data_IF_478954732459
#
_entry.id   IF_478954732459
#
_cell.length_a   1.000
_cell.length_b   1.000
_cell.length_c   1.000
_cell.angle_alpha   90.00
_cell.angle_beta   90.00
_cell.angle_gamma   90.00
#
_symmetry.space_group_name_H-M   'P 1'
#
loop_
_entity.id
_entity.type
_entity.pdbx_description
1 polymer ?
#
# COMPACT_ATOMS: atom_id res chain seq x y z
N UNK A 1 -0.85 -22.34 -27.74
CA UNK A 1 0.28 -21.63 -27.16
C UNK A 1 0.98 -22.50 -26.34
N UNK A 2 1.59 -23.15 -26.84
CA UNK A 2 3.03 -24.15 -26.02
C UNK A 2 3.67 -23.47 -24.95
N UNK A 3 2.26 -23.81 -23.21
CA UNK A 3 3.33 -23.66 -21.94
C UNK A 3 4.42 -24.42 -22.31
N UNK A 4 5.80 -23.29 -22.61
CA UNK A 4 6.93 -23.58 -22.31
C UNK A 4 7.01 -24.27 -20.21
N UNK A 5 6.74 -26.03 -20.14
CA UNK A 5 7.32 -25.57 -18.63
C UNK A 5 8.45 -26.70 -18.49
N UNK A 6 9.18 -25.21 -17.96
CA UNK A 6 10.69 -25.11 -17.35
C UNK A 6 10.69 -26.66 -16.46
N UNK A 7 11.86 -27.21 -16.80
CA UNK A 7 12.09 -28.61 -15.67
C UNK A 7 11.80 -27.92 -14.29
N UNK A 8 12.04 -28.63 -13.31
CA UNK A 8 12.10 -28.39 -12.25
C UNK A 8 13.18 -27.83 -11.11
N UNK A 9 14.04 -28.50 -11.82
CA UNK A 9 15.50 -28.01 -11.35
C UNK A 9 16.11 -26.36 -11.88
N UNK A 10 15.18 -26.05 -12.73
CA UNK A 10 15.47 -24.31 -13.35
C UNK A 10 14.34 -23.59 -13.17
N UNK A 11 13.35 -23.88 -11.77
CA UNK A 11 12.22 -23.16 -11.26
C UNK A 11 13.16 -22.78 -9.92
N UNK A 12 14.17 -21.65 -10.02
CA UNK A 12 14.70 -21.00 -8.97
C UNK A 12 13.60 -19.96 -8.61
N UNK A 13 14.39 -19.08 -7.70
CA UNK A 13 13.18 -17.92 -7.01
C UNK A 13 13.71 -16.89 -8.17
N UNK A 14 12.65 -16.85 -9.29
CA UNK A 14 12.69 -15.54 -10.34
C UNK A 14 11.86 -14.41 -10.30
N UNK A 15 11.99 -13.57 -10.82
CA UNK A 15 10.99 -12.11 -10.74
C UNK A 15 9.36 -12.60 -10.67
N UNK A 16 9.37 -13.17 -11.81
CA UNK A 16 7.28 -13.96 -11.64
C UNK A 16 7.06 -14.28 -10.62
N UNK A 17 7.99 -15.19 -9.72
CA UNK A 17 7.57 -16.01 -8.01
C UNK A 17 7.37 -14.87 -7.39
N UNK A 18 8.18 -14.18 -7.42
CA UNK A 18 8.54 -13.13 -6.40
C UNK A 18 7.24 -11.85 -6.78
N UNK A 19 7.13 -11.57 -7.66
CA UNK A 19 5.71 -11.09 -8.23
C UNK A 19 4.33 -11.76 -7.79
N UNK A 20 4.50 -13.06 -8.14
CA UNK A 20 3.15 -13.63 -7.57
C UNK A 20 3.09 -14.16 -6.15
N UNK A 21 3.68 -13.90 -5.34
CA UNK A 21 4.55 -14.14 -4.13
C UNK A 21 3.13 -12.77 -3.17
N UNK A 22 4.34 -11.66 -3.96
CA UNK A 22 4.22 -10.08 -3.50
C UNK A 22 2.31 -9.89 -3.82
N UNK A 23 1.95 -9.84 -4.58
CA UNK A 23 0.11 -9.78 -5.15
C UNK A 23 -0.13 -10.70 -4.02
N UNK A 24 -0.13 -11.77 -3.67
CA UNK A 24 -0.97 -12.41 -2.52
C UNK A 24 -0.65 -12.03 -1.19
N UNK A 25 0.67 -11.81 -0.73
CA UNK A 25 0.73 -10.78 0.42
C UNK A 25 0.49 -10.01 0.67
N UNK A 26 0.55 -8.95 -0.18
CA UNK A 26 -0.01 -7.50 -0.07
C UNK A 26 -1.20 -7.42 0.14
N UNK A 27 -2.14 -8.50 -0.39
CA UNK A 27 -3.99 -8.27 -0.51
C UNK A 27 -3.81 -8.91 1.34
N UNK A 28 -3.19 -10.20 1.77
CA UNK A 28 -3.36 -10.00 3.61
C UNK A 28 -2.57 -8.90 4.38
N UNK A 29 -1.84 -8.35 3.58
CA UNK A 29 -1.12 -7.25 4.36
C UNK A 29 -1.91 -6.13 4.19
N UNK A 30 -2.99 -5.32 3.47
CA UNK A 30 -3.54 -4.68 3.34
C UNK A 30 -4.75 -4.82 4.28
N UNK A 31 -5.73 -5.96 3.60
CA UNK A 31 -6.85 -6.09 4.96
C UNK A 31 -5.94 -6.47 6.32
N UNK A 32 -5.24 -7.38 6.57
CA UNK A 32 -4.92 -6.74 7.82
C UNK A 32 -4.48 -5.71 8.63
N UNK A 33 -3.89 -4.73 7.96
CA UNK A 33 -3.62 -3.43 8.18
C UNK A 33 -4.83 -2.74 8.86
N UNK A 34 -5.89 -2.78 7.26
CA UNK A 34 -7.42 -2.55 7.79
C UNK A 34 -8.05 -2.86 9.35
N UNK A 35 -8.09 -4.01 9.54
CA UNK A 35 -8.58 -4.49 10.91
C UNK A 35 -7.73 -4.01 11.75
N UNK A 36 -6.60 -3.82 11.90
CA UNK A 36 -5.82 -3.99 12.86
C UNK A 36 -6.02 -2.14 13.00
N UNK A 37 -6.14 -1.30 11.93
CA UNK A 37 -6.22 -0.04 12.04
C UNK A 37 -8.08 0.04 13.25
N UNK A 38 -9.09 -0.39 12.16
CA UNK A 38 -10.22 -0.11 12.71
C UNK A 38 -10.29 -0.31 14.73
N UNK A 39 -9.90 -1.90 14.79
CA UNK A 39 -9.66 -2.69 15.73
C UNK A 39 -9.10 -1.31 16.76
N UNK A 40 -7.76 -0.77 16.45
CA UNK A 40 -7.27 0.13 17.33
C UNK A 40 -7.81 1.37 17.73
N UNK A 41 -9.13 1.84 16.50
CA UNK A 41 -9.51 2.83 16.59
C UNK A 41 -10.86 2.85 17.54
N UNK A 42 -11.28 1.66 17.23
CA UNK A 42 -12.45 1.04 18.23
C UNK A 42 -12.05 1.04 19.80
N UNK A 43 -10.79 0.63 20.06
CA UNK A 43 -10.20 0.62 21.77
C UNK A 43 -9.95 1.61 21.97
N UNK A 44 -9.15 2.76 21.19
CA UNK A 44 -9.23 3.78 21.54
C UNK A 44 -9.89 5.25 21.51
N UNK A 45 -11.17 4.49 20.89
CA UNK A 45 -12.60 5.46 20.88
C UNK A 45 -13.04 5.25 22.69
N UNK A 46 -13.59 4.00 22.60
CA UNK A 46 -13.61 3.00 23.83
C UNK A 46 -12.61 3.62 25.49
N UNK A 47 -11.31 4.06 24.68
CA UNK A 47 -10.67 4.11 26.22
C UNK A 47 -11.17 5.76 26.64
N UNK A 48 -10.85 6.29 25.69
CA UNK A 48 -10.77 8.35 25.43
C UNK A 48 -12.18 8.53 25.43
N UNK A 49 -12.86 7.90 24.70
CA UNK A 49 -14.50 8.93 24.67
C UNK A 49 -14.35 9.85 23.23
N UNK A 50 -13.46 9.59 22.67
CA UNK A 50 -13.43 10.13 21.73
C UNK A 50 -13.85 9.62 20.38
N UNK A 51 -14.27 10.09 19.75
CA UNK A 51 -15.30 9.46 18.07
C UNK A 51 -14.39 8.39 17.49
N UNK A 52 -15.09 7.04 17.25
CA UNK A 52 -14.19 6.66 16.25
C UNK A 52 -13.27 7.50 14.45
N UNK A 53 -14.58 7.91 14.32
CA UNK A 53 -14.29 8.77 12.93
C UNK A 53 -13.50 9.88 13.26
N UNK A 54 -13.48 10.58 14.34
CA UNK A 54 -12.23 11.30 14.15
C UNK A 54 -10.95 11.25 14.80
N UNK A 55 -11.33 9.65 15.17
CA UNK A 55 -9.38 8.94 15.47
C UNK A 55 -9.05 8.59 14.10
N UNK A 56 -9.85 7.99 13.66
CA UNK A 56 -9.38 7.46 11.81
C UNK A 56 -9.53 8.76 10.94
N UNK A 57 -9.91 9.93 10.92
CA UNK A 57 -9.70 11.12 9.95
C UNK A 57 -8.52 11.53 10.54
N UNK A 58 -8.07 11.54 11.91
CA UNK A 58 -6.89 11.83 12.48
C UNK A 58 -5.41 10.54 12.08
N UNK A 59 -5.91 9.89 11.68
CA UNK A 59 -4.86 8.81 11.66
C UNK A 59 -4.61 9.10 9.94
N UNK A 60 -4.96 9.11 9.30
CA UNK A 60 -4.98 9.50 7.77
C UNK A 60 -4.75 11.23 7.50
N UNK A 61 -5.09 12.00 8.59
CA UNK A 61 -4.46 13.20 8.17
C UNK A 61 -4.27 14.34 9.56
N UNK A 62 -2.78 13.52 10.07
CA UNK A 62 -1.96 13.39 11.38
C UNK A 62 -1.68 15.37 11.45
N UNK A 63 -2.51 15.69 12.72
CA UNK A 63 -2.35 16.74 13.05
C UNK A 63 -1.79 17.24 14.31
N UNK A 64 -0.61 17.57 14.15
CA UNK A 64 0.21 17.38 16.07
C UNK A 64 0.00 18.00 17.07
N UNK A 65 -0.92 19.36 16.55
CA UNK A 65 -1.33 20.37 17.41
C UNK A 65 -2.92 19.76 18.29
N UNK A 66 -3.69 18.82 17.36
CA UNK A 66 -4.63 17.93 17.64
C UNK A 66 -4.80 16.85 18.01
N UNK A 67 -3.53 16.27 18.61
CA UNK A 67 -3.35 14.41 18.71
C UNK A 67 -4.66 14.18 19.90
N UNK A 68 -5.56 13.64 19.42
CA UNK A 68 -6.31 12.78 20.64
C UNK A 68 -5.92 12.16 21.64
N UNK A 69 -4.95 11.54 21.36
CA UNK A 69 -4.08 10.86 22.00
C UNK A 69 -3.29 11.33 23.16
N UNK A 70 -2.65 12.66 22.89
CA UNK A 70 -1.85 13.20 23.86
C UNK A 70 -0.12 12.36 23.78
N UNK A 71 -0.26 11.83 23.03
CA UNK A 71 1.27 10.19 23.62
C UNK A 71 1.77 10.62 22.08
N UNK A 72 3.16 11.11 21.96
CA UNK A 72 3.87 11.00 20.97
C UNK A 72 3.89 9.76 20.13
N UNK A 73 4.46 8.72 20.87
CA UNK A 73 4.91 7.39 20.76
C UNK A 73 3.68 7.11 19.66
N UNK A 74 2.44 7.13 20.03
CA UNK A 74 0.96 6.59 19.02
C UNK A 74 0.77 7.58 17.93
N UNK A 75 1.26 9.04 17.55
CA UNK A 75 1.56 9.64 16.78
C UNK A 75 2.91 8.82 15.77
N UNK A 76 3.63 8.44 15.96
CA UNK A 76 4.89 8.01 15.25
C UNK A 76 4.24 6.37 14.88
N UNK A 77 3.93 6.03 15.61
CA UNK A 77 3.36 4.09 14.86
C UNK A 77 1.79 4.30 14.30
N UNK A 78 0.85 5.45 14.29
CA UNK A 78 -0.22 5.67 12.99
C UNK A 78 0.33 5.63 12.26
N UNK A 79 1.45 6.74 11.85
CA UNK A 79 1.96 7.21 10.74
C UNK A 79 3.08 6.21 9.83
N UNK A 80 3.52 5.07 10.75
CA UNK A 80 3.94 4.23 10.36
C UNK A 80 3.35 3.24 10.11
N UNK A 81 2.10 2.97 10.70
CA UNK A 81 1.42 2.39 9.87
C UNK A 81 0.28 2.65 8.84
N UNK A 82 0.32 4.11 8.59
CA UNK A 82 -0.60 4.58 7.59
C UNK A 82 0.36 4.30 6.33
N UNK A 83 1.57 5.12 6.98
CA UNK A 83 2.78 4.72 5.55
C UNK A 83 2.73 3.37 4.85
N UNK A 84 3.17 2.52 5.79
CA UNK A 84 3.03 0.78 5.13
C UNK A 84 2.22 0.78 4.71
N UNK A 85 0.51 1.75 4.86
CA UNK A 85 -0.31 1.01 3.81
C UNK A 85 -0.44 1.45 3.07
N UNK A 86 0.22 2.61 2.47
CA UNK A 86 0.19 3.71 1.35
C UNK A 86 0.74 3.32 0.58
N UNK A 87 1.94 2.31 1.33
CA UNK A 87 2.87 1.77 0.14
C UNK A 87 2.60 0.45 -0.23
N UNK A 88 2.03 -0.83 0.43
CA UNK A 88 1.22 -1.76 -0.06
C UNK A 88 0.33 -1.91 -0.63
N UNK A 89 -0.93 -0.57 -0.93
CA UNK A 89 -1.43 -0.38 -1.48
C UNK A 89 -1.40 0.19 -2.87
N UNK A 90 -0.57 0.75 -2.79
CA UNK A 90 0.45 1.73 -4.24
C UNK A 90 0.95 0.32 -5.06
N UNK A 91 1.48 -0.40 -4.07
CA UNK A 91 2.45 -1.24 -4.68
C UNK A 91 1.76 -2.51 -5.35
N UNK A 92 0.23 -2.80 -4.62
CA UNK A 92 -0.43 -3.82 -5.57
C UNK A 92 -1.20 -3.19 -6.57
N UNK A 93 -1.87 -2.10 -6.24
CA UNK A 93 -2.44 -1.47 -7.59
C UNK A 93 -1.53 -1.62 -8.81
N UNK A 94 -0.77 -0.38 -8.60
CA UNK A 94 -0.01 -0.64 -9.54
C UNK A 94 0.14 -1.88 -10.22
N UNK A 95 0.69 -3.07 -9.67
CA UNK A 95 0.97 -4.45 -10.29
C UNK A 95 -0.36 -4.55 -10.84
N UNK A 96 -1.17 -4.16 -10.65
CA UNK A 96 -2.24 -4.93 -11.45
C UNK A 96 -3.08 -4.23 -12.42
N UNK A 97 -2.58 -2.81 -12.24
CA UNK A 97 -2.85 -2.20 -13.57
C UNK A 97 -1.41 -1.90 -14.49
N UNK A 98 -0.62 -2.94 -14.42
CA UNK A 98 0.75 -2.90 -14.79
C UNK A 98 -0.34 -4.67 -16.02
N UNK A 99 -0.62 -5.66 -15.14
CA UNK A 99 -0.51 -6.45 -15.56
C UNK A 99 -2.23 -6.56 -16.49
N UNK A 100 -3.05 -5.52 -16.25
CA UNK A 100 -4.17 -5.53 -17.56
C UNK A 100 -3.50 -4.61 -18.40
N UNK A 101 -2.71 -3.76 -18.27
CA UNK A 101 -2.36 -2.58 -19.40
C UNK A 101 -1.26 -3.61 -20.39
N UNK A 102 -0.46 -4.94 -19.78
CA UNK A 102 0.06 -5.53 -20.64
C UNK A 102 -0.56 -6.66 -21.80
N UNK A 103 -1.93 -6.75 -20.96
CA UNK A 103 -3.27 -7.51 -22.08
C UNK A 103 -3.88 -6.87 -22.80
N UNK A 104 -3.96 -5.19 -23.00
CA UNK A 104 -4.72 -4.82 -23.67
C UNK A 104 -3.63 -3.92 -24.54
N UNK A 105 -2.53 -3.50 -24.63
CA UNK A 105 -1.39 -2.83 -25.52
C UNK A 105 -0.91 -3.57 -25.83
N UNK A 106 -0.86 -3.98 -27.23
CA UNK A 106 -0.27 -5.00 -28.25
C UNK A 106 1.02 -4.42 -28.91
N UNK A 107 0.90 -3.24 -28.83
CA UNK A 107 2.30 -2.39 -29.32
C UNK A 107 3.51 -2.29 -27.96
N UNK A 108 4.55 -3.06 -28.48
CA UNK A 108 5.97 -2.68 -27.35
C UNK A 108 6.19 -1.79 -27.25
N UNK A 109 6.34 -0.35 -27.81
CA UNK A 109 6.64 1.03 -27.30
C UNK A 109 5.27 1.27 -26.57
N UNK A 110 4.62 1.49 -26.79
CA UNK A 110 3.02 1.71 -26.11
C UNK A 110 3.26 1.01 -25.09
N UNK A 111 3.00 -0.37 -24.66
CA UNK A 111 3.44 -0.35 -23.49
C UNK A 111 4.26 -0.60 -22.96
N UNK A 112 5.52 -0.08 -23.43
CA UNK A 112 7.09 0.33 -22.60
C UNK A 112 6.44 2.17 -21.69
N UNK A 113 5.85 2.77 -22.49
CA UNK A 113 6.00 4.27 -22.19
C UNK A 113 4.78 4.15 -21.34
N UNK A 114 3.28 3.51 -21.40
CA UNK A 114 2.39 3.06 -20.34
C UNK A 114 2.81 3.24 -18.97
N UNK A 115 3.80 1.82 -19.04
CA UNK A 115 4.47 1.45 -17.72
C UNK A 115 5.29 2.16 -16.78
N UNK A 116 6.28 2.98 -17.78
CA UNK A 116 7.33 3.82 -17.31
C UNK A 116 6.15 4.97 -16.48
N UNK A 117 5.41 4.98 -17.05
CA UNK A 117 4.48 6.48 -16.25
C UNK A 117 3.54 6.06 -15.52
N UNK A 118 3.16 4.80 -15.23
CA UNK A 118 2.65 4.34 -14.24
C UNK A 118 3.01 4.43 -13.26
N UNK A 119 4.32 3.56 -13.23
CA UNK A 119 5.17 3.56 -12.54
C UNK A 119 5.71 4.98 -11.49
N UNK A 120 6.35 5.95 -12.70
CA UNK A 120 6.59 7.37 -11.88
C UNK A 120 5.37 8.00 -11.27
N UNK A 121 4.08 7.24 -12.00
CA UNK A 121 3.13 8.39 -11.63
C UNK A 121 3.33 7.69 -9.97
N UNK A 122 3.05 6.92 -9.28
CA UNK A 122 2.54 5.68 -8.60
C UNK A 122 4.06 6.53 -7.44
N UNK A 123 4.85 6.50 -7.96
CA UNK A 123 6.20 6.37 -7.19
C UNK A 123 5.78 8.31 -6.77
N UNK A 124 6.09 9.25 -7.54
CA UNK A 124 5.60 10.20 -7.27
C UNK A 124 4.82 10.41 -5.82
N UNK A 125 3.54 9.66 -6.20
CA UNK A 125 1.86 10.05 -5.58
C UNK A 125 2.33 9.78 -4.43
N UNK A 126 3.23 8.33 -4.00
CA UNK A 126 3.60 7.57 -2.81
C UNK A 126 4.24 8.52 -2.18
N UNK A 127 5.29 9.34 -2.52
CA UNK A 127 6.41 9.84 -2.15
C UNK A 127 5.19 11.72 -1.39
N UNK A 128 4.33 11.65 -2.26
CA UNK A 128 3.32 13.29 -1.95
C UNK A 128 2.76 13.08 -0.48
N UNK A 129 2.29 11.21 -0.73
CA UNK A 129 1.24 11.01 0.37
C UNK A 129 2.10 10.66 1.81
N UNK A 130 3.24 10.21 1.54
CA UNK A 130 4.64 9.59 3.23
C UNK A 130 4.74 11.84 3.26
N UNK A 131 5.17 12.41 2.49
CA UNK A 131 5.56 13.43 2.77
C UNK A 131 4.36 14.41 3.64
N UNK A 132 2.82 14.64 2.94
CA UNK A 132 1.69 14.67 3.71
C UNK A 132 2.03 14.34 5.15
N UNK A 133 1.77 12.36 5.27
CA UNK A 133 2.06 11.95 5.96
C UNK A 133 2.74 12.68 7.45
N UNK A 134 3.87 12.72 7.39
CA UNK A 134 5.41 13.08 7.88
C UNK A 134 4.85 14.67 8.22
N UNK A 135 4.67 15.40 7.62
CA UNK A 135 4.67 16.86 7.70
C UNK A 135 3.15 17.83 7.95
N UNK A 136 2.19 16.86 7.84
CA UNK A 136 1.20 17.36 8.51
C UNK A 136 1.09 17.10 10.10
#
# INVERSE_FOLDING_TARGET
>A
MATRTLPLSRRGLNFEMFMWAFTRFTVIAMYGLIVLGLLGALRLSAQTGVNVGDILYWAFFPNLAENPLGQVWMNILTRLMVSAFVLVVCGHGVHGVLEILDDYFTGAVARRWSRNFIIAYAILASLIAIYVIWTS
#
